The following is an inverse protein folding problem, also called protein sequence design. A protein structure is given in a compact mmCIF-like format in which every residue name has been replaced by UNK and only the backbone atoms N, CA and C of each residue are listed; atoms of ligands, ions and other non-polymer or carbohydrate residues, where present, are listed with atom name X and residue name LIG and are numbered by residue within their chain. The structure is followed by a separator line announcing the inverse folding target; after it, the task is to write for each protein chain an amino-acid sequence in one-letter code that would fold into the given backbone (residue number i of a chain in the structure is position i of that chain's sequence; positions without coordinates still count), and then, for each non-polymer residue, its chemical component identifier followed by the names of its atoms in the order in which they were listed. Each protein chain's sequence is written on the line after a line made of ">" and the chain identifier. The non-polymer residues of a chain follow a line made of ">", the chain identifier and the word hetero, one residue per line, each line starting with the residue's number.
data_IF_793149954600
#
_entry.id   IF_793149954600
#
_cell.length_a   1.000
_cell.length_b   1.000
_cell.length_c   1.000
_cell.angle_alpha   90.00
_cell.angle_beta   90.00
_cell.angle_gamma   90.00
#
_symmetry.space_group_name_H-M   'P 1'
#
loop_
_entity.id
_entity.type
_entity.pdbx_description
1 polymer ?
#
# COMPACT_ATOMS: atom_id res chain seq x y z
N UNK A 1 39.64 5.08 18.87
CA UNK A 1 38.53 5.15 18.42
C UNK A 1 37.67 6.29 19.01
N UNK A 2 37.11 7.04 18.14
CA UNK A 2 36.84 8.23 19.15
C UNK A 2 34.81 7.78 19.49
N UNK A 3 35.09 8.37 20.57
CA UNK A 3 33.81 7.90 21.57
C UNK A 3 32.55 8.50 21.15
N UNK A 4 31.56 7.64 20.62
CA UNK A 4 30.23 8.16 20.19
C UNK A 4 29.56 8.83 21.49
N UNK A 5 29.51 10.35 21.29
CA UNK A 5 28.54 11.07 22.34
C UNK A 5 26.94 10.18 21.98
N UNK A 6 26.56 10.10 22.97
CA UNK A 6 25.20 8.83 22.97
C UNK A 6 24.01 9.72 24.47
N UNK A 7 24.06 10.94 24.06
CA UNK A 7 23.10 11.36 25.51
C UNK A 7 22.98 13.07 24.53
N UNK A 8 22.12 12.82 23.39
CA UNK A 8 21.23 14.42 22.95
C UNK A 8 20.08 14.15 23.45
N UNK A 9 19.95 15.08 24.36
CA UNK A 9 18.44 15.13 25.12
C UNK A 9 17.31 14.98 24.23
N UNK A 10 16.24 14.54 24.23
CA UNK A 10 15.31 14.51 23.76
C UNK A 10 14.84 15.89 23.40
N UNK A 11 14.71 16.35 22.55
CA UNK A 11 14.23 17.89 21.74
C UNK A 11 12.72 17.53 21.70
N UNK A 12 11.96 18.28 21.23
CA UNK A 12 10.74 18.62 20.81
C UNK A 12 10.84 17.48 19.17
N UNK A 13 12.14 18.22 18.55
CA UNK A 13 11.86 17.25 17.49
C UNK A 13 12.44 16.16 17.47
N UNK A 14 13.03 15.34 17.78
CA UNK A 14 13.49 13.98 18.43
C UNK A 14 12.74 13.32 18.95
N UNK A 15 11.22 13.88 19.73
CA UNK A 15 10.36 13.38 20.27
C UNK A 15 8.93 12.85 19.66
N UNK A 16 8.47 11.67 18.62
CA UNK A 16 7.36 11.87 19.18
C UNK A 16 6.28 11.89 20.14
N UNK A 17 6.19 12.94 20.43
CA UNK A 17 4.99 13.32 21.51
C UNK A 17 3.44 12.95 21.37
N UNK A 18 3.10 13.18 20.10
CA UNK A 18 1.83 12.75 19.96
C UNK A 18 1.32 11.15 18.76
N UNK A 19 0.86 10.22 19.21
CA UNK A 19 1.03 9.09 18.39
C UNK A 19 0.28 9.44 16.97
N UNK A 20 -0.59 11.03 16.89
CA UNK A 20 -0.58 11.13 15.29
C UNK A 20 0.82 11.58 14.71
N UNK A 21 1.50 11.72 15.08
CA UNK A 21 2.91 11.99 14.33
C UNK A 21 3.34 11.52 13.32
N UNK A 22 3.24 10.07 13.70
CA UNK A 22 3.49 9.04 13.18
C UNK A 22 3.01 8.96 12.11
N UNK A 23 3.00 9.58 10.78
CA UNK A 23 2.46 9.02 9.43
C UNK A 23 2.87 7.68 8.91
N UNK A 24 2.46 6.66 9.51
CA UNK A 24 2.62 5.70 8.50
C UNK A 24 1.65 5.50 7.39
N UNK A 25 2.59 5.56 6.00
CA UNK A 25 1.88 5.24 5.10
C UNK A 25 1.38 3.95 5.48
N UNK A 26 -0.27 3.93 4.67
CA UNK A 26 -0.36 2.46 4.43
C UNK A 26 -0.18 1.66 3.45
N UNK A 27 0.94 0.60 3.73
CA UNK A 27 1.44 -0.13 2.57
C UNK A 27 0.01 -1.04 2.06
N UNK A 28 -1.08 -1.54 2.56
CA UNK A 28 -1.83 -2.40 2.29
C UNK A 28 -3.36 -1.38 2.75
N UNK A 29 -4.65 -1.95 1.62
CA UNK A 29 -5.78 -1.49 2.21
C UNK A 29 -6.40 -2.55 1.75
N UNK A 30 -8.00 -2.28 2.57
CA UNK A 30 -9.13 -2.82 2.00
C UNK A 30 -9.76 -3.11 0.88
N UNK A 31 -10.30 -3.16 0.24
CA UNK A 31 -10.83 -3.36 -1.64
C UNK A 31 -11.70 -1.56 -1.32
N UNK A 32 -12.71 -1.83 -0.31
CA UNK A 32 -13.13 -0.68 -0.16
C UNK A 32 -12.48 0.68 0.18
N UNK A 33 -11.26 0.91 0.98
CA UNK A 33 -10.39 1.75 1.12
C UNK A 33 -9.49 2.06 -0.10
N UNK A 34 -9.17 1.15 -1.10
CA UNK A 34 -8.84 0.73 -2.90
C UNK A 34 -9.24 1.63 -3.00
N UNK A 35 -10.74 1.58 -3.40
CA UNK A 35 -11.98 1.80 -4.09
C UNK A 35 -11.87 3.78 -3.81
N UNK A 36 -12.21 3.97 -3.15
CA UNK A 36 -12.15 5.83 -2.43
C UNK A 36 -10.79 6.10 -2.92
N UNK A 37 -9.90 5.80 -2.86
CA UNK A 37 -8.45 6.35 -2.56
C UNK A 37 -8.33 6.52 -4.10
N UNK A 38 -8.63 5.33 -4.89
CA UNK A 38 -8.11 5.29 -6.64
C UNK A 38 -9.83 6.18 -7.39
N UNK A 39 -10.79 6.39 -6.77
CA UNK A 39 -11.78 6.87 -6.89
C UNK A 39 -12.78 6.15 -8.27
N UNK A 40 -12.49 5.14 -7.46
CA UNK A 40 -13.45 3.73 -8.87
C UNK A 40 -14.36 3.17 -7.65
N UNK A 41 -15.09 2.08 -8.05
CA UNK A 41 -16.01 1.63 -7.70
C UNK A 41 -15.15 0.11 -7.19
N UNK A 42 -16.01 -0.40 -6.20
CA UNK A 42 -16.09 -1.78 -5.56
C UNK A 42 -15.88 -3.07 -6.40
N UNK A 43 -16.77 -2.78 -7.59
CA UNK A 43 -17.02 -3.51 -8.44
C UNK A 43 -16.14 -3.63 -9.85
N UNK A 44 -15.19 -2.46 -10.04
CA UNK A 44 -14.10 -2.02 -11.12
C UNK A 44 -12.83 -2.63 -10.55
N UNK A 45 -12.79 -2.70 -8.84
CA UNK A 45 -11.62 -3.29 -8.04
C UNK A 45 -11.66 -4.48 -8.13
N UNK A 46 -12.57 -5.32 -7.89
CA UNK A 46 -13.19 -6.82 -7.86
C UNK A 46 -12.42 -7.21 -9.51
N UNK A 47 -12.79 -6.47 -9.99
CA UNK A 47 -12.45 -6.98 -11.96
C UNK A 47 -11.04 -6.40 -12.40
N UNK A 48 -10.53 -5.86 -11.84
CA UNK A 48 -9.02 -5.51 -11.78
C UNK A 48 -8.69 -6.64 -10.82
N UNK A 49 -8.98 -7.39 -9.78
CA UNK A 49 -8.37 -8.25 -8.98
C UNK A 49 -8.39 -9.77 -9.97
N UNK A 50 -9.83 -10.11 -10.06
CA UNK A 50 -9.89 -11.31 -11.41
C UNK A 50 -9.22 -11.27 -12.27
N UNK A 51 -8.81 -10.13 -12.87
CA UNK A 51 -8.00 -9.99 -13.94
C UNK A 51 -6.20 -10.48 -13.72
N UNK A 52 -6.21 -9.59 -12.67
CA UNK A 52 -4.88 -10.24 -12.03
C UNK A 52 -4.50 -11.89 -11.89
N UNK A 53 -5.59 -12.07 -11.31
CA UNK A 53 -5.44 -13.20 -11.14
C UNK A 53 -5.41 -14.29 -12.20
N UNK A 54 -5.71 -13.92 -13.52
CA UNK A 54 -5.71 -14.52 -14.64
C UNK A 54 -4.16 -14.43 -15.42
N UNK A 55 -3.86 -12.75 -15.29
CA UNK A 55 -2.93 -12.46 -15.74
C UNK A 55 -1.66 -11.57 -14.83
N UNK A 56 -0.95 -11.86 -14.22
CA UNK A 56 -0.27 -10.95 -12.87
C UNK A 56 0.38 -9.70 -13.66
N UNK A 57 1.05 -9.82 -14.84
CA UNK A 57 1.52 -8.88 -16.04
C UNK A 57 2.99 -8.87 -15.04
N UNK A 58 3.37 -9.57 -14.40
CA UNK A 58 4.67 -9.46 -13.53
C UNK A 58 4.86 -8.83 -12.35
N UNK A 59 3.55 -8.32 -11.79
CA UNK A 59 3.20 -7.90 -10.22
C UNK A 59 2.98 -9.20 -9.64
N UNK A 60 3.91 -9.35 -8.45
CA UNK A 60 3.89 -10.27 -7.24
C UNK A 60 3.53 -9.24 -6.40
N UNK A 61 2.98 -10.38 -4.84
CA UNK A 61 2.27 -10.29 -4.02
C UNK A 61 0.98 -8.60 -4.10
N UNK A 62 0.04 -8.51 -5.09
CA UNK A 62 -0.81 -7.33 -5.42
C UNK A 62 -1.46 -7.38 -4.10
N UNK A 63 -1.92 -8.28 -4.02
CA UNK A 63 -2.99 -9.36 -2.98
C UNK A 63 -3.02 -9.69 -1.82
N UNK A 64 -3.58 -9.82 -0.91
CA UNK A 64 -3.48 -10.72 0.33
C UNK A 64 -4.64 -10.99 0.42
N UNK A 65 -5.02 -12.83 -0.05
CA UNK A 65 -6.78 -13.33 0.95
C UNK A 65 -6.01 -13.80 2.15
N UNK A 66 -6.92 -13.10 3.32
CA UNK A 66 -6.50 -14.06 4.38
C UNK A 66 -7.74 -14.96 4.65
N UNK A 67 -8.62 -14.83 4.39
CA UNK A 67 -10.44 -15.65 4.21
C UNK A 67 -10.86 -15.11 3.03
N UNK A 68 -12.07 -15.29 2.69
CA UNK A 68 -13.07 -15.31 1.74
C UNK A 68 -13.44 -14.22 2.02
N UNK A 69 -13.81 -13.46 2.65
CA UNK A 69 -14.05 -12.38 3.51
C UNK A 69 -13.28 -11.01 3.69
N UNK A 70 -11.61 -11.34 4.02
CA UNK A 70 -11.00 -10.53 4.18
C UNK A 70 -9.75 -10.68 3.58
N UNK A 71 -10.00 -9.40 2.03
CA UNK A 71 -8.54 -9.68 1.35
C UNK A 71 -7.60 -8.03 1.49
N UNK A 72 -6.84 -7.91 1.65
CA UNK A 72 -6.51 -6.77 1.45
C UNK A 72 -5.30 -6.47 0.35
N UNK A 73 -5.28 -5.09 -0.10
CA UNK A 73 -4.54 -5.09 -1.58
C UNK A 73 -3.33 -4.01 -1.24
N UNK A 74 -2.40 -4.17 -1.72
CA UNK A 74 -0.64 -3.15 -1.95
C UNK A 74 -1.37 -1.95 -2.47
N UNK A 75 -1.00 -0.99 -1.92
CA UNK A 75 -1.42 0.45 -2.87
C UNK A 75 -0.39 0.85 -3.80
N UNK A 76 1.09 0.27 -3.71
CA UNK A 76 2.27 0.63 -4.62
C UNK A 76 1.70 -0.49 -5.85
N UNK A 77 1.41 -2.00 -5.37
CA UNK A 77 1.18 -3.01 -6.61
C UNK A 77 -0.28 -3.27 -7.29
N UNK A 78 -0.98 -2.29 -6.56
CA UNK A 78 -2.08 -1.70 -7.32
C UNK A 78 -1.53 -0.79 -8.72
N UNK A 79 -1.16 0.53 -8.06
CA UNK A 79 -0.67 1.12 -8.78
C UNK A 79 0.32 0.85 -10.16
N UNK A 80 0.90 0.20 -9.47
CA UNK A 80 2.15 -0.77 -10.85
C UNK A 80 1.36 -1.40 -11.63
N UNK A 81 0.26 -2.11 -10.90
CA UNK A 81 -0.35 -3.47 -12.26
C UNK A 81 -1.12 -2.32 -13.24
N UNK A 82 -1.93 -1.70 -12.64
CA UNK A 82 -2.32 -0.43 -13.54
C UNK A 82 -1.98 0.17 -14.54
N UNK A 83 -0.58 0.79 -13.96
CA UNK A 83 0.84 1.34 -15.07
C UNK A 83 0.90 0.55 -15.85
N UNK A 84 1.31 -0.99 -15.81
CA UNK A 84 1.59 -2.06 -17.03
C UNK A 84 0.00 -2.42 -17.83
N UNK A 85 -0.89 -2.43 -17.12
CA UNK A 85 -2.35 -2.62 -17.59
C UNK A 85 -2.72 -1.60 -18.71
N UNK A 86 -2.20 -0.51 -18.94
CA UNK A 86 -2.20 0.69 -19.62
C UNK A 86 -1.53 0.54 -21.06
N UNK A 87 0.06 0.29 -20.57
CA UNK A 87 0.59 0.12 -21.18
C UNK A 87 0.71 -1.11 -22.24
N UNK A 88 -0.02 -1.95 -21.94
CA UNK A 88 -0.60 -3.14 -22.64
C UNK A 88 -1.85 -2.65 -24.03
N UNK A 89 -1.72 -1.56 -23.42
CA UNK A 89 -3.61 -0.72 -24.40
C UNK A 89 -2.56 -0.04 -25.24
N UNK A 90 -1.49 0.79 -25.06
CA UNK A 90 -0.82 1.10 -26.40
C UNK A 90 0.33 0.72 -27.31
#
# INVERSE_FOLDING_TARGET
>A
MPRTKLQDFPSKENTVTEPKQVVVKPIMAKPNAIAKLFGISYSSVNRILKEYDKDNKGVEDLYFSLSSTMTVISIDGFREYLSKRHKGWL
#
